data_IF_079314973676
#
_entry.id   IF_079314973676
#
_cell.length_a   1.000
_cell.length_b   1.000
_cell.length_c   1.000
_cell.angle_alpha   90.00
_cell.angle_beta   90.00
_cell.angle_gamma   90.00
#
_symmetry.space_group_name_H-M   'P 1'
#
loop_
_entity.id
_entity.type
_entity.pdbx_description
1 polymer ?
#
# COMPACT_ATOMS: atom_id res chain seq x y z
N UNK A 1 6.61 -56.35 12.11
CA UNK A 1 5.32 -55.47 12.88
C UNK A 1 6.34 -53.82 12.08
N UNK A 2 5.74 -53.49 11.23
CA UNK A 2 6.16 -52.25 10.49
C UNK A 2 4.68 -51.64 9.89
N UNK A 3 3.68 -51.23 10.62
CA UNK A 3 2.33 -50.55 10.20
C UNK A 3 1.73 -49.36 11.05
N UNK A 4 3.19 -48.39 11.43
CA UNK A 4 2.71 -46.99 11.94
C UNK A 4 3.31 -45.56 11.57
N UNK A 5 4.04 -45.97 11.05
CA UNK A 5 4.47 -44.45 10.22
C UNK A 5 4.06 -43.60 8.89
N UNK A 6 2.85 -43.79 8.21
CA UNK A 6 2.48 -43.29 7.09
C UNK A 6 1.33 -42.88 7.03
N UNK A 7 0.97 -42.16 8.34
CA UNK A 7 0.18 -40.30 8.67
C UNK A 7 0.01 -39.17 8.99
N UNK A 8 1.26 -39.44 9.03
CA UNK A 8 1.84 -37.97 9.45
C UNK A 8 1.77 -37.12 7.76
N UNK A 9 2.47 -37.81 6.92
CA UNK A 9 2.78 -36.60 5.83
C UNK A 9 1.35 -36.56 5.05
N UNK A 10 0.08 -36.86 5.31
CA UNK A 10 -0.85 -36.43 4.30
C UNK A 10 -1.84 -35.31 4.92
N UNK A 11 -1.35 -35.51 6.48
CA UNK A 11 -2.36 -34.20 7.05
C UNK A 11 -1.62 -32.51 6.29
N UNK A 12 -0.35 -32.80 6.32
CA UNK A 12 0.79 -31.65 5.86
C UNK A 12 0.49 -31.31 4.30
N UNK A 13 0.31 -32.15 3.39
CA UNK A 13 0.07 -31.90 2.24
C UNK A 13 -1.10 -31.60 1.80
N UNK A 14 -2.55 -31.56 2.49
CA UNK A 14 -3.45 -30.91 2.51
C UNK A 14 -3.30 -29.79 3.04
N UNK A 15 -2.92 -29.45 3.75
CA UNK A 15 -3.01 -27.87 4.24
C UNK A 15 -1.98 -27.37 3.85
N UNK A 16 -1.28 -27.52 3.05
CA UNK A 16 -0.43 -26.78 2.05
C UNK A 16 -1.00 -26.65 0.53
N UNK A 17 -1.69 -27.96 0.60
CA UNK A 17 -2.25 -27.66 -1.05
C UNK A 17 -3.81 -26.16 -0.71
N UNK A 18 -4.02 -26.01 0.39
CA UNK A 18 -5.06 -24.90 0.56
C UNK A 18 -4.80 -23.56 0.71
N UNK A 19 -3.30 -23.36 0.71
CA UNK A 19 -2.80 -21.99 0.62
C UNK A 19 -2.34 -21.56 -1.04
N UNK A 20 -2.04 -22.49 -1.94
CA UNK A 20 -1.38 -22.32 -2.70
C UNK A 20 -2.61 -22.06 -4.42
N UNK A 21 -4.08 -21.60 -4.23
CA UNK A 21 -4.54 -21.24 -5.61
C UNK A 21 -5.47 -20.07 -5.46
N UNK A 22 -5.16 -18.73 -4.80
CA UNK A 22 -5.67 -17.59 -5.03
C UNK A 22 -5.91 -17.09 -6.29
N UNK A 23 -6.34 -17.93 -7.21
CA UNK A 23 -5.58 -17.54 -8.78
C UNK A 23 -6.81 -18.61 -9.51
N UNK A 24 -7.95 -19.49 -9.18
CA UNK A 24 -8.60 -19.70 -10.08
C UNK A 24 -10.28 -19.43 -9.70
N UNK A 25 -10.41 -18.18 -9.16
CA UNK A 25 -11.77 -17.54 -9.09
C UNK A 25 -11.36 -16.30 -9.94
N UNK A 26 -12.16 -16.07 -10.74
CA UNK A 26 -12.35 -14.86 -11.44
C UNK A 26 -12.84 -14.26 -11.01
N UNK A 27 -12.06 -12.95 -10.86
CA UNK A 27 -11.90 -11.38 -9.97
C UNK A 27 -13.43 -11.10 -9.98
N UNK A 28 -14.20 -11.15 -9.61
CA UNK A 28 -15.17 -9.99 -10.04
C UNK A 28 -15.44 -8.70 -9.89
N UNK A 29 -15.80 -7.44 -10.53
CA UNK A 29 -16.12 -6.26 -10.44
C UNK A 29 -16.51 -5.67 -9.34
N UNK A 30 -16.83 -6.57 -8.15
CA UNK A 30 -16.84 -6.06 -6.44
C UNK A 30 -15.64 -6.50 -6.02
N UNK A 31 -14.71 -7.58 -6.24
CA UNK A 31 -14.08 -7.46 -5.84
C UNK A 31 -12.89 -6.81 -5.86
N UNK A 32 -12.69 -6.01 -7.09
CA UNK A 32 -12.00 -4.95 -7.43
C UNK A 32 -11.87 -4.31 -6.94
N UNK A 33 -13.38 -3.68 -6.70
CA UNK A 33 -13.88 -2.08 -6.15
C UNK A 33 -13.41 -2.58 -4.54
N UNK A 34 -13.81 -3.43 -4.29
CA UNK A 34 -13.06 -3.78 -2.43
C UNK A 34 -11.88 -3.73 -2.40
N UNK A 35 -10.92 -4.43 -3.08
CA UNK A 35 -9.33 -4.25 -2.68
C UNK A 35 -8.72 -2.79 -3.29
N UNK A 36 -9.41 -2.19 -4.33
CA UNK A 36 -9.05 -1.22 -4.85
C UNK A 36 -9.20 0.23 -3.58
N UNK A 37 -10.11 -0.06 -2.61
CA UNK A 37 -10.73 1.10 -1.50
C UNK A 37 -9.96 0.69 -0.72
N UNK A 38 -9.57 -1.12 -0.75
CA UNK A 38 -8.78 -1.46 0.61
C UNK A 38 -7.28 -0.63 0.81
N UNK A 39 -6.69 -0.99 -0.68
CA UNK A 39 -5.51 -0.45 -1.20
C UNK A 39 -4.98 1.21 -1.36
N UNK A 40 -6.47 2.04 -1.13
CA UNK A 40 -6.74 3.37 -1.20
C UNK A 40 -6.62 3.75 0.32
N UNK A 41 -7.14 2.81 0.85
CA UNK A 41 -7.42 3.43 3.16
C UNK A 41 -6.19 3.43 3.11
N UNK A 42 -5.01 2.34 3.21
CA UNK A 42 -3.70 1.46 3.53
C UNK A 42 -2.92 2.51 2.95
N UNK A 43 -2.60 3.21 1.19
CA UNK A 43 -2.31 3.81 0.76
C UNK A 43 -2.19 5.50 1.64
N UNK A 44 -3.67 5.82 1.72
CA UNK A 44 -3.83 7.25 2.53
C UNK A 44 -3.33 7.20 4.02
N UNK A 45 -3.15 5.86 5.11
CA UNK A 45 -2.85 6.25 6.27
C UNK A 45 -1.40 6.20 6.29
N UNK A 46 -0.78 5.52 5.34
CA UNK A 46 0.60 5.44 4.69
C UNK A 46 1.41 6.99 4.43
N UNK A 47 0.60 7.38 3.69
CA UNK A 47 0.80 8.64 3.32
C UNK A 47 0.46 10.19 4.20
N UNK A 48 -0.17 9.86 4.90
CA UNK A 48 -0.50 10.78 5.87
C UNK A 48 0.17 10.85 7.21
N UNK A 49 0.96 9.39 7.33
CA UNK A 49 1.80 9.26 8.14
C UNK A 49 3.37 9.68 7.88
N UNK A 50 3.73 9.70 6.65
CA UNK A 50 4.97 10.17 6.18
C UNK A 50 4.75 11.76 6.08
N UNK A 51 3.81 12.00 5.76
CA UNK A 51 3.38 13.61 5.67
C UNK A 51 3.64 14.13 7.12
N UNK A 52 3.06 13.42 8.04
CA UNK A 52 3.35 14.04 9.36
C UNK A 52 4.20 14.08 10.10
N UNK A 53 5.25 12.91 9.52
CA UNK A 53 6.85 12.72 10.19
C UNK A 53 7.46 13.24 8.95
N UNK A 54 7.53 13.76 7.96
CA UNK A 54 8.40 14.96 7.31
C UNK A 54 8.09 16.37 7.92
N UNK A 55 6.56 16.84 7.86
CA UNK A 55 6.74 18.35 8.88
C UNK A 55 7.04 17.83 10.17
N UNK A 56 7.19 16.79 11.09
CA UNK A 56 7.99 16.86 12.25
C UNK A 56 9.54 16.99 12.29
N UNK A 57 9.78 16.35 11.11
CA UNK A 57 11.50 16.26 10.86
C UNK A 57 11.80 17.63 10.95
N UNK A 58 10.75 18.82 9.88
CA UNK A 58 10.87 20.07 9.28
C UNK A 58 11.38 21.26 10.65
N UNK A 59 10.27 20.64 12.01
CA UNK A 59 10.27 21.43 12.98
C UNK A 59 11.14 20.78 13.80
N UNK A 60 12.62 20.13 13.84
CA UNK A 60 12.73 18.94 14.64
C UNK A 60 12.44 18.85 15.97
N UNK A 61 11.29 18.08 15.62
CA UNK A 61 10.47 17.16 16.46
C UNK A 61 10.78 15.83 16.64
N UNK A 62 11.43 15.20 15.79
CA UNK A 62 11.82 14.20 15.60
C UNK A 62 13.49 13.63 15.68
N UNK A 63 13.30 12.58 15.64
CA UNK A 63 15.03 12.11 15.63
C UNK A 63 15.11 11.34 14.16
N UNK A 64 15.88 11.62 13.24
CA UNK A 64 16.31 11.09 12.07
C UNK A 64 16.25 9.31 11.81
N UNK A 65 16.40 8.74 12.95
CA UNK A 65 16.11 7.19 12.68
C UNK A 65 14.93 6.96 12.56
N UNK A 66 13.71 7.94 13.36
CA UNK A 66 12.07 7.66 13.41
C UNK A 66 11.66 7.62 11.99
N UNK A 67 12.11 8.77 11.45
CA UNK A 67 11.44 9.40 10.50
C UNK A 67 11.87 8.46 9.30
N UNK A 68 13.42 7.75 9.48
CA UNK A 68 13.47 6.99 8.56
C UNK A 68 12.98 5.59 8.12
N UNK A 69 12.39 5.16 9.62
CA UNK A 69 11.71 4.19 9.70
C UNK A 69 10.26 4.08 9.58
N UNK A 70 9.90 5.44 10.18
CA UNK A 70 8.53 5.57 9.26
C UNK A 70 8.26 5.75 7.96
N UNK A 71 9.31 6.40 6.99
CA UNK A 71 8.97 6.54 5.69
C UNK A 71 9.13 5.40 4.86
N UNK A 72 10.26 4.77 5.70
CA UNK A 72 10.57 2.67 4.70
C UNK A 72 9.37 2.29 4.99
N UNK A 73 8.71 2.30 6.07
CA UNK A 73 7.52 1.48 5.86
C UNK A 73 5.94 1.93 5.52
N UNK A 74 5.61 3.30 5.65
CA UNK A 74 4.81 4.03 4.37
C UNK A 74 5.55 3.76 3.12
N UNK A 75 6.64 3.98 2.46
CA UNK A 75 7.10 3.25 1.10
C UNK A 75 6.62 1.93 0.96
N UNK A 76 6.66 0.76 1.51
CA UNK A 76 6.66 -0.26 2.20
C UNK A 76 5.20 -0.72 1.46
N UNK A 77 3.94 0.07 2.65
CA UNK A 77 2.71 0.17 3.05
C UNK A 77 2.10 0.73 1.29
N UNK A 78 2.72 1.31 0.34
CA UNK A 78 1.88 2.22 -0.55
C UNK A 78 2.36 1.50 -1.42
N UNK A 79 3.48 0.74 -1.59
CA UNK A 79 4.22 -0.58 -2.46
C UNK A 79 3.25 -1.72 -2.83
N UNK A 80 2.83 -2.04 -1.31
CA UNK A 80 2.01 -3.24 -1.65
C UNK A 80 0.74 -2.89 -1.55
N UNK A 81 -0.28 -1.73 -1.37
CA UNK A 81 -1.14 -1.57 -1.91
C UNK A 81 -1.19 -1.24 -3.61
N UNK A 82 -0.22 -0.95 -4.85
CA UNK A 82 0.01 -0.86 -5.84
C UNK A 82 -0.14 -2.37 -6.42
N UNK A 83 0.56 -3.05 -5.48
CA UNK A 83 1.37 -4.47 -6.11
C UNK A 83 -0.01 -5.86 -6.30
N UNK A 84 -1.28 -5.68 -5.19
CA UNK A 84 -2.52 -5.71 -4.70
C UNK A 84 -3.59 -5.11 -5.68
N UNK A 85 -3.43 -3.80 -5.64
CA UNK A 85 -4.36 -3.61 -7.01
C UNK A 85 -3.67 -4.06 -8.34
N UNK A 86 -2.68 -3.92 -9.11
CA UNK A 86 -1.95 -4.02 -10.48
C UNK A 86 -1.61 -6.10 -10.57
N UNK A 87 -2.12 -6.87 -9.47
CA UNK A 87 -2.29 -8.44 -9.56
C UNK A 87 -3.36 -8.55 -9.42
N UNK A 88 -4.18 -7.73 -10.09
CA UNK A 88 -5.84 -8.45 -9.77
C UNK A 88 -6.00 -8.07 -11.70
N UNK A 89 -6.53 -9.24 -12.29
CA UNK A 89 -7.35 -9.03 -13.39
C UNK A 89 -8.25 -7.84 -13.64
N UNK A 90 -8.51 -7.05 -14.13
CA UNK A 90 -9.40 -6.34 -14.85
C UNK A 90 -10.94 -6.31 -15.23
N UNK A 91 -11.83 -7.03 -14.59
CA UNK A 91 -12.67 -7.64 -14.98
C UNK A 91 -13.83 -7.13 -16.09
N UNK A 92 -14.27 -5.83 -16.38
CA UNK A 92 -14.79 -5.08 -16.58
C UNK A 92 -14.73 -3.47 -17.07
N UNK A 93 -15.12 -2.91 -17.92
CA UNK A 93 -14.85 -1.12 -17.68
C UNK A 93 -14.90 -0.50 -16.32
N UNK A 94 -16.10 -1.22 -15.62
CA UNK A 94 -16.19 -0.25 -14.35
C UNK A 94 -14.96 -0.66 -13.49
N UNK A 95 -14.39 -1.82 -13.38
CA UNK A 95 -13.16 -1.48 -12.86
C UNK A 95 -12.16 -1.17 -13.30
N UNK A 96 -12.20 -1.37 -14.91
CA UNK A 96 -11.25 -0.16 -15.57
C UNK A 96 -11.25 1.06 -14.67
N UNK A 97 -12.38 1.59 -14.88
CA UNK A 97 -12.71 3.28 -14.37
C UNK A 97 -12.38 3.12 -13.04
N UNK A 98 -12.20 2.34 -11.99
CA UNK A 98 -11.62 2.45 -10.53
C UNK A 98 -10.39 2.37 -10.81
N UNK A 99 -9.70 1.65 -11.74
CA UNK A 99 -8.63 1.61 -11.75
C UNK A 99 -7.71 2.91 -12.25
N UNK A 100 -8.63 3.56 -13.28
CA UNK A 100 -7.99 4.31 -13.80
C UNK A 100 -7.77 5.66 -12.94
N UNK A 101 -8.62 5.92 -12.00
CA UNK A 101 -8.98 6.63 -10.99
C UNK A 101 -8.45 6.86 -9.74
N UNK A 102 -7.90 5.23 -9.05
CA UNK A 102 -6.80 5.23 -8.08
C UNK A 102 -5.34 4.91 -8.20
N UNK A 103 -4.93 3.94 -9.37
CA UNK A 103 -3.65 3.98 -9.68
C UNK A 103 -2.84 4.94 -9.59
N UNK A 104 -3.21 5.98 -10.55
CA UNK A 104 -2.50 7.60 -10.35
C UNK A 104 -1.71 7.92 -8.82
N UNK A 105 -2.95 7.85 -8.23
CA UNK A 105 -2.52 8.94 -6.48
C UNK A 105 -1.85 7.69 -6.01
N UNK A 106 -1.81 5.81 -5.87
CA UNK A 106 -0.83 5.45 -5.32
C UNK A 106 0.28 5.25 -6.25
N UNK A 107 0.74 5.45 -7.40
CA UNK A 107 1.82 6.08 -8.15
C UNK A 107 2.40 7.18 -7.41
N UNK A 108 1.47 8.69 -7.37
CA UNK A 108 1.80 9.77 -6.74
C UNK A 108 2.07 9.71 -5.22
N UNK A 109 1.79 8.67 -4.51
CA UNK A 109 2.03 8.55 -2.86
C UNK A 109 3.40 8.35 -3.11
N UNK A 110 3.43 7.13 -3.76
CA UNK A 110 5.06 6.49 -3.75
C UNK A 110 5.81 7.84 -4.24
N UNK A 111 5.92 8.08 -5.52
CA UNK A 111 6.13 9.50 -5.34
C UNK A 111 7.39 10.35 -4.74
N UNK A 112 6.08 10.73 -4.05
CA UNK A 112 6.24 11.55 -3.11
C UNK A 112 6.88 11.52 -1.57
N UNK A 113 6.83 9.81 -1.47
CA UNK A 113 7.22 9.05 -0.21
C UNK A 113 8.64 9.51 -0.95
N UNK A 114 8.98 8.70 -1.92
CA UNK A 114 10.46 8.75 -2.21
C UNK A 114 11.07 10.38 -2.14
N UNK A 115 10.79 11.57 -2.55
CA UNK A 115 10.81 12.43 -2.38
C UNK A 115 11.13 13.44 -1.54
N UNK A 116 10.20 12.88 -0.12
CA UNK A 116 10.27 13.42 1.28
C UNK A 116 11.57 12.23 2.07
N UNK A 117 11.71 11.48 1.44
CA UNK A 117 12.63 10.75 1.86
C UNK A 117 13.98 10.55 1.59
N UNK A 118 14.42 11.42 0.31
CA UNK A 118 15.36 12.01 -0.39
C UNK A 118 15.62 13.06 0.31
N UNK A 119 14.48 14.55 0.82
CA UNK A 119 14.80 15.64 1.11
C UNK A 119 15.42 15.63 2.80
N UNK A 120 14.86 14.25 3.37
CA UNK A 120 15.28 14.13 4.61
C UNK A 120 16.67 13.32 4.74
N UNK A 121 16.55 12.67 4.27
CA UNK A 121 18.65 12.38 3.61
C UNK A 121 19.31 13.63 3.54
N UNK A 122 18.86 14.61 3.03
CA UNK A 122 19.57 15.57 2.13
C UNK A 122 19.42 16.68 3.61
N UNK A 123 18.95 17.02 4.23
CA UNK A 123 18.58 17.83 5.23
C UNK A 123 17.62 18.92 4.52
N UNK A 124 17.02 18.82 3.64
CA UNK A 124 16.90 20.05 2.70
C UNK A 124 15.23 20.39 3.02
N UNK A 125 15.05 21.22 4.13
CA UNK A 125 13.66 21.59 4.84
C UNK A 125 12.60 22.03 3.91
N UNK A 126 13.10 22.82 2.89
CA UNK A 126 12.19 23.34 1.38
C UNK A 126 11.72 22.29 0.99
N UNK A 127 12.55 21.55 0.04
CA UNK A 127 12.08 20.06 -0.50
C UNK A 127 11.38 19.62 0.75
N UNK A 128 11.18 19.02 1.72
CA UNK A 128 10.71 18.14 2.73
C UNK A 128 9.61 18.78 3.13
N UNK A 129 9.13 20.08 3.56
CA UNK A 129 8.22 20.62 3.94
C UNK A 129 7.26 20.38 2.76
N UNK A 130 7.81 21.28 1.29
CA UNK A 130 6.48 21.14 -0.20
C UNK A 130 6.30 19.66 -0.16
N UNK A 131 7.20 18.60 -0.16
CA UNK A 131 7.00 17.03 -0.30
C UNK A 131 6.27 16.49 0.84
N UNK A 132 6.07 16.46 1.47
CA UNK A 132 5.12 16.41 2.89
C UNK A 132 4.02 16.83 2.80
N UNK A 133 3.61 18.18 2.32
CA UNK A 133 2.44 18.95 2.16
C UNK A 133 1.67 18.19 0.83
N UNK A 134 2.24 18.11 0.05
CA UNK A 134 1.94 17.27 -1.09
C UNK A 134 1.45 16.11 -1.19
N UNK A 135 2.42 14.84 -0.58
CA UNK A 135 1.99 13.92 0.19
C UNK A 135 0.54 14.13 0.72
N UNK A 136 0.30 15.10 1.72
CA UNK A 136 -0.71 14.61 2.63
C UNK A 136 -2.13 15.24 1.73
N UNK A 137 -1.70 16.51 0.45
CA UNK A 137 -3.26 16.55 -0.53
C UNK A 137 -3.19 15.35 -0.49
N UNK A 138 -2.13 14.37 -1.48
CA UNK A 138 -2.89 12.72 -2.19
C UNK A 138 -3.09 12.25 -1.09
N UNK A 139 -2.62 11.84 -0.03
CA UNK A 139 -3.09 11.03 0.95
C UNK A 139 -4.67 11.31 1.19
N UNK A 140 -5.05 12.89 1.30
CA UNK A 140 -6.72 13.12 1.62
C UNK A 140 -7.38 12.77 0.29
N UNK A 141 -7.08 12.83 -1.13
CA UNK A 141 -7.31 12.15 -1.91
C UNK A 141 -8.09 11.35 -2.41
N UNK A 142 -6.29 9.90 -1.45
CA UNK A 142 -6.92 8.37 -1.92
C UNK A 142 -7.91 8.12 -0.52
N UNK A 143 -8.55 9.05 0.47
CA UNK A 143 -9.20 9.09 1.67
C UNK A 143 -10.43 9.06 0.97
N UNK A 144 -10.36 10.01 0.16
CA UNK A 144 -12.10 10.57 -0.48
C UNK A 144 -12.43 9.59 -1.26
N UNK A 145 -11.40 8.98 -2.30
CA UNK A 145 -11.64 8.02 -3.00
C UNK A 145 -12.32 6.60 -2.73
N UNK A 146 -11.30 6.28 -1.35
CA UNK A 146 -11.94 5.14 -0.39
C UNK A 146 -13.15 5.29 0.02
N UNK A 147 -13.93 6.72 0.63
CA UNK A 147 -15.08 7.15 1.34
C UNK A 147 -16.26 7.24 -0.23
N UNK A 148 -16.02 7.22 -1.44
CA UNK A 148 -16.92 7.82 -2.32
C UNK A 148 -17.58 6.31 -3.37
N UNK A 149 -16.58 4.91 -2.77
CA UNK A 149 -16.76 3.99 -3.42
C UNK A 149 -16.75 3.04 -2.52
N UNK A 150 -17.66 3.57 -1.03
CA UNK A 150 -18.03 2.32 0.08
C UNK A 150 -19.94 2.13 0.15
#
# INVERSE_FOLDING_TARGET
>A
MQRRRWLGFSVIGVVLLAVVVPGLLSTTSDDYRATAVTSARDAASAALTASTAGRASVDDRMISTYTSAVLTDARGGVATAIDDLVGLDVPDRSAQGVRDEVLPLLVRAASLIGDVTEAADRDDHQALSTAAKELGAVGARLREFAGSHR
#
